data_IF_807233397464
#
_entry.id   IF_807233397464
#
_cell.length_a   1.000
_cell.length_b   1.000
_cell.length_c   1.000
_cell.angle_alpha   90.00
_cell.angle_beta   90.00
_cell.angle_gamma   90.00
#
_symmetry.space_group_name_H-M   'P 1'
#
loop_
_entity.id
_entity.type
_entity.pdbx_description
1 polymer ?
#
# COMPACT_ATOMS: atom_id res chain seq x y z
N UNK A 1 -14.87 -28.45 13.63
CA UNK A 1 -14.03 -27.70 12.39
C UNK A 1 -12.84 -27.83 12.61
N UNK A 2 -12.08 -28.89 12.21
CA UNK A 2 -10.35 -28.92 12.26
C UNK A 2 -10.00 -27.43 11.69
N UNK A 3 -8.98 -27.06 12.87
CA UNK A 3 -8.50 -25.45 12.92
C UNK A 3 -6.74 -26.09 12.27
N UNK A 4 -6.35 -25.56 11.13
CA UNK A 4 -4.92 -25.77 10.97
C UNK A 4 -4.53 -24.15 10.95
N UNK A 5 -3.42 -24.12 11.58
CA UNK A 5 -2.63 -23.34 12.16
C UNK A 5 -0.82 -23.12 11.54
N UNK A 6 -0.60 -21.85 10.99
CA UNK A 6 0.21 -21.70 10.36
C UNK A 6 1.23 -20.73 10.57
N UNK A 7 2.29 -20.73 10.82
CA UNK A 7 3.06 -19.32 10.87
C UNK A 7 3.87 -19.31 9.72
N UNK A 8 3.34 -18.22 9.05
CA UNK A 8 4.06 -17.17 7.74
C UNK A 8 5.06 -16.68 7.90
N UNK A 9 6.23 -17.26 7.80
CA UNK A 9 7.43 -15.53 7.57
C UNK A 9 7.36 -15.18 6.00
N UNK A 10 6.94 -13.51 6.68
CA UNK A 10 7.50 -12.66 5.25
C UNK A 10 8.74 -12.33 5.27
N UNK A 11 9.53 -12.39 4.18
CA UNK A 11 10.46 -11.11 3.93
C UNK A 11 10.50 -10.33 2.98
N UNK A 12 10.55 -9.11 3.16
CA UNK A 12 10.66 -7.65 2.13
C UNK A 12 11.59 -7.91 1.50
N UNK A 13 10.76 -7.93 0.16
CA UNK A 13 12.23 -8.13 -1.06
C UNK A 13 12.00 -6.67 -2.11
N UNK A 14 11.01 -5.59 -1.99
CA UNK A 14 10.81 -4.26 -1.83
C UNK A 14 10.48 -3.64 -0.98
N UNK A 15 10.75 -2.21 -0.68
CA UNK A 15 10.01 -1.30 0.38
C UNK A 15 8.89 -1.69 0.12
N UNK A 16 8.25 -1.62 1.62
CA UNK A 16 7.14 -1.75 1.36
C UNK A 16 6.19 -0.59 2.53
N UNK A 17 5.27 0.21 1.86
CA UNK A 17 4.70 1.24 2.79
C UNK A 17 3.05 0.71 2.88
N UNK A 18 3.21 0.18 4.19
CA UNK A 18 0.84 0.59 4.57
C UNK A 18 0.86 1.75 5.49
N UNK A 19 0.05 2.48 4.77
CA UNK A 19 -0.16 4.07 5.53
C UNK A 19 -0.87 4.10 6.70
N UNK A 20 -0.78 5.18 7.75
CA UNK A 20 -1.60 4.96 8.45
C UNK A 20 -2.69 6.31 8.37
N UNK A 21 -2.35 6.91 7.14
CA UNK A 21 -2.92 8.50 6.83
C UNK A 21 -2.80 9.25 7.12
N UNK A 22 -1.56 9.27 8.46
CA UNK A 22 -0.98 10.34 8.71
C UNK A 22 -0.17 11.39 8.42
N UNK A 23 0.46 12.20 8.29
CA UNK A 23 1.54 12.87 7.39
C UNK A 23 2.31 13.15 8.62
N UNK A 24 3.74 13.43 8.88
CA UNK A 24 4.71 14.19 9.48
C UNK A 24 5.26 15.31 8.60
N UNK A 25 5.24 16.50 8.97
CA UNK A 25 6.03 17.30 8.06
C UNK A 25 7.00 18.10 9.18
N UNK A 26 7.89 18.90 8.71
CA UNK A 26 8.95 19.60 9.62
C UNK A 26 8.66 20.11 10.58
N UNK A 27 7.44 20.55 11.35
CA UNK A 27 7.07 20.68 12.65
C UNK A 27 6.75 20.10 13.73
N UNK A 28 7.13 18.68 13.41
CA UNK A 28 7.05 17.40 13.67
C UNK A 28 8.17 16.05 13.95
N UNK A 29 9.46 16.82 13.75
CA UNK A 29 10.63 16.00 13.63
C UNK A 29 11.71 16.89 13.90
N UNK A 30 12.62 16.67 14.40
CA UNK A 30 13.72 17.35 14.46
C UNK A 30 15.07 16.49 13.31
N UNK A 31 15.72 17.15 12.80
CA UNK A 31 16.87 16.41 11.77
C UNK A 31 18.01 16.67 12.17
N UNK A 32 19.13 15.88 12.08
CA UNK A 32 20.29 15.49 11.82
C UNK A 32 21.09 14.88 11.33
N UNK A 33 21.63 15.34 10.66
CA UNK A 33 22.33 15.22 9.25
C UNK A 33 21.36 13.70 8.20
N UNK A 34 21.10 12.99 8.16
CA UNK A 34 20.55 11.79 7.38
C UNK A 34 19.64 11.09 8.38
N UNK A 35 19.32 11.52 9.39
CA UNK A 35 18.15 11.14 10.97
C UNK A 35 16.97 11.85 10.67
N UNK A 36 16.19 11.57 10.68
CA UNK A 36 14.79 12.34 11.26
C UNK A 36 14.70 11.56 12.41
N UNK A 37 14.20 12.52 13.73
CA UNK A 37 14.03 12.13 15.28
C UNK A 37 12.07 12.40 15.24
N UNK A 38 11.50 11.95 14.81
CA UNK A 38 9.69 12.44 15.13
C UNK A 38 9.82 12.35 16.54
N UNK A 39 9.17 13.57 16.56
CA UNK A 39 8.86 14.29 18.38
C UNK A 39 7.43 13.10 19.00
N UNK A 40 7.81 12.79 19.90
CA UNK A 40 6.82 12.29 20.82
C UNK A 40 5.98 13.86 21.85
N UNK A 41 4.80 14.25 21.39
CA UNK A 41 4.31 15.35 21.41
C UNK A 41 4.46 15.74 23.73
N UNK A 42 4.66 14.82 23.84
CA UNK A 42 4.58 14.76 25.29
C UNK A 42 5.71 14.70 25.95
N UNK A 43 6.52 14.27 25.37
CA UNK A 43 8.27 14.40 25.70
C UNK A 43 8.67 15.99 24.94
N UNK A 44 8.09 15.99 23.91
CA UNK A 44 8.57 17.33 23.50
C UNK A 44 7.39 18.64 24.49
N UNK A 45 6.94 18.55 25.04
CA UNK A 45 6.46 19.47 26.02
C UNK A 45 6.95 19.73 27.34
N UNK A 46 7.15 18.58 27.92
CA UNK A 46 7.75 18.04 28.90
C UNK A 46 9.75 18.52 28.86
N UNK A 47 9.98 18.30 27.85
CA UNK A 47 11.43 19.20 27.32
C UNK A 47 11.31 20.76 27.66
N UNK A 48 10.53 21.28 26.76
CA UNK A 48 10.13 22.51 26.71
C UNK A 48 9.84 23.05 28.16
N UNK A 49 8.96 22.79 28.85
CA UNK A 49 8.87 22.97 30.51
C UNK A 49 10.34 22.58 31.07
N UNK A 50 10.60 22.05 30.85
CA UNK A 50 11.95 21.66 31.74
C UNK A 50 13.28 22.74 31.54
N UNK A 51 12.92 23.01 29.84
CA UNK A 51 14.39 23.90 29.95
C UNK A 51 13.69 25.63 29.47
N UNK A 52 12.51 25.27 30.19
CA UNK A 52 11.86 27.12 30.85
C UNK A 52 11.89 27.73 29.45
N UNK A 53 11.23 27.16 28.20
CA UNK A 53 11.30 27.70 26.73
C UNK A 53 9.99 27.77 26.50
N UNK A 54 9.16 27.41 26.51
CA UNK A 54 7.72 26.77 26.47
C UNK A 54 7.16 28.82 25.38
N UNK A 55 7.31 29.99 26.77
CA UNK A 55 6.53 30.96 25.77
C UNK A 55 7.10 31.35 24.50
N UNK A 56 8.80 30.93 24.69
CA UNK A 56 9.18 31.29 23.31
C UNK A 56 8.66 30.37 21.90
N UNK A 57 9.13 28.87 23.05
CA UNK A 57 7.92 28.17 21.40
C UNK A 57 6.51 28.69 21.32
N UNK A 58 5.82 29.10 21.91
CA UNK A 58 3.95 29.36 21.69
C UNK A 58 4.44 30.68 20.74
N UNK A 59 5.08 31.68 21.33
CA UNK A 59 5.68 32.98 19.71
C UNK A 59 6.09 32.69 18.86
N UNK A 60 6.89 31.16 18.82
CA UNK A 60 7.34 30.96 17.50
C UNK A 60 6.31 30.51 16.78
N UNK A 61 5.36 29.34 17.32
CA UNK A 61 4.25 28.87 16.62
C UNK A 61 2.86 30.28 16.22
N UNK A 62 3.24 31.41 16.92
CA UNK A 62 2.77 32.29 16.34
C UNK A 62 2.84 32.93 15.06
N UNK A 63 4.28 33.18 14.93
CA UNK A 63 4.99 32.95 13.94
C UNK A 63 4.55 32.40 12.55
N UNK A 64 4.42 31.03 13.23
CA UNK A 64 4.34 29.75 11.90
C UNK A 64 3.06 30.09 11.19
N UNK A 65 1.87 30.56 12.35
CA UNK A 65 0.64 30.92 12.01
C UNK A 65 0.21 32.20 10.73
N UNK A 66 1.26 32.96 10.91
CA UNK A 66 1.01 34.22 10.17
C UNK A 66 1.58 33.60 8.61
N UNK A 67 2.50 32.66 8.58
CA UNK A 67 3.09 32.42 7.23
C UNK A 67 2.56 31.26 6.58
N UNK A 68 1.57 30.67 7.08
CA UNK A 68 0.24 29.72 6.59
C UNK A 68 0.18 29.94 5.12
N UNK A 69 0.69 29.19 4.48
CA UNK A 69 0.03 28.98 2.44
C UNK A 69 1.10 30.05 2.24
N UNK A 70 2.11 30.55 2.43
CA UNK A 70 3.07 30.96 1.86
C UNK A 70 4.39 30.82 1.48
N UNK A 71 5.52 31.08 0.56
CA UNK A 71 6.17 30.34 0.51
C UNK A 71 7.33 30.32 1.80
N UNK A 72 7.26 31.27 2.73
CA UNK A 72 7.93 31.48 3.81
C UNK A 72 7.50 30.31 5.05
N UNK A 73 6.35 29.59 4.39
CA UNK A 73 6.20 28.42 5.75
C UNK A 73 7.22 27.21 5.45
N UNK A 74 7.65 27.13 4.08
CA UNK A 74 8.76 25.93 3.86
C UNK A 74 10.16 26.67 5.08
N UNK A 75 10.61 27.96 5.40
CA UNK A 75 11.48 27.42 6.02
C UNK A 75 11.15 27.91 7.82
N UNK A 76 9.86 27.06 8.11
CA UNK A 76 9.64 26.72 9.42
C UNK A 76 9.80 25.31 10.15
N UNK A 77 10.67 25.44 10.50
CA UNK A 77 10.70 23.84 11.00
C UNK A 77 11.39 23.63 12.66
N UNK A 78 10.77 22.42 13.35
CA UNK A 78 11.28 22.51 14.82
C UNK A 78 12.98 22.69 14.77
N UNK A 79 13.68 21.95 13.74
CA UNK A 79 15.47 21.74 13.89
C UNK A 79 15.59 23.42 13.93
N UNK A 80 14.84 24.06 13.14
CA UNK A 80 15.00 25.59 13.29
C UNK A 80 14.26 26.49 14.36
N UNK A 81 13.59 26.15 14.79
CA UNK A 81 13.07 26.45 15.96
C UNK A 81 14.30 26.25 17.05
N UNK A 82 15.17 25.21 17.25
CA UNK A 82 16.22 24.81 18.43
C UNK A 82 17.29 25.81 17.47
N UNK A 83 17.75 26.13 16.66
CA UNK A 83 18.92 26.54 15.96
C UNK A 83 18.74 27.93 15.55
N UNK A 84 17.89 28.32 15.51
CA UNK A 84 17.77 30.07 14.89
C UNK A 84 17.27 30.88 15.73
N UNK A 85 16.14 30.10 16.78
CA UNK A 85 15.31 30.81 17.59
C UNK A 85 16.26 30.64 19.26
N UNK A 86 16.36 29.23 18.97
CA UNK A 86 17.03 28.98 20.84
C UNK A 86 18.62 28.95 20.54
N UNK A 87 19.17 28.97 19.59
CA UNK A 87 20.51 28.79 19.15
C UNK A 87 21.67 28.08 19.82
N UNK A 88 21.12 26.56 19.77
CA UNK A 88 21.10 25.53 20.07
C UNK A 88 22.02 24.60 19.49
N UNK A 89 23.06 24.14 19.78
CA UNK A 89 24.19 23.32 19.30
C UNK A 89 24.03 21.82 18.96
N UNK A 90 23.36 21.28 19.93
CA UNK A 90 22.89 19.77 20.30
C UNK A 90 21.61 19.23 19.97
N UNK A 91 21.29 19.55 18.56
CA UNK A 91 20.29 19.20 18.02
C UNK A 91 20.06 17.65 18.08
N UNK A 92 21.02 17.12 18.16
CA UNK A 92 21.06 15.70 18.46
C UNK A 92 20.44 14.97 19.83
N UNK A 93 21.10 15.67 21.07
CA UNK A 93 20.33 15.91 22.19
C UNK A 93 19.40 15.68 22.35
N UNK A 94 19.09 16.67 22.07
CA UNK A 94 17.54 17.52 21.92
C UNK A 94 16.72 16.04 21.45
N UNK A 95 16.93 15.53 20.02
CA UNK A 95 16.20 14.64 19.15
C UNK A 95 15.89 13.59 20.05
N UNK A 96 16.87 12.84 20.51
CA UNK A 96 17.33 11.73 21.36
C UNK A 96 16.27 11.94 22.57
N UNK A 97 16.23 13.25 23.09
CA UNK A 97 15.03 12.95 24.36
C UNK A 97 13.52 13.03 24.27
N UNK A 98 13.42 13.60 22.89
CA UNK A 98 11.88 13.89 22.66
C UNK A 98 11.87 13.09 21.69
N UNK A 99 12.21 12.55 20.95
CA UNK A 99 11.97 11.23 19.78
C UNK A 99 10.78 10.56 20.49
N UNK A 100 9.87 10.13 20.10
CA UNK A 100 9.11 8.60 19.48
C UNK A 100 10.04 7.54 19.06
N UNK A 101 10.67 8.20 17.89
CA UNK A 101 11.26 6.79 17.03
C UNK A 101 12.45 7.64 16.42
N UNK A 102 13.33 7.08 16.18
CA UNK A 102 14.32 7.60 14.88
C UNK A 102 14.16 7.45 13.46
N UNK A 103 14.44 7.97 12.14
CA UNK A 103 13.91 7.14 10.92
C UNK A 103 15.16 7.80 9.87
N UNK A 104 15.84 6.54 9.41
CA UNK A 104 16.55 7.47 8.41
C UNK A 104 15.94 7.57 7.08
N UNK A 105 16.77 8.79 6.65
CA UNK A 105 16.49 9.10 4.92
C UNK A 105 17.70 8.00 4.12
N UNK A 106 17.02 7.18 3.72
CA UNK A 106 17.64 5.85 3.09
C UNK A 106 17.63 6.11 1.20
N UNK A 107 18.84 6.92 0.97
CA UNK A 107 19.15 7.47 -0.69
C UNK A 107 18.00 8.71 -0.83
N UNK A 108 17.56 9.43 0.00
CA UNK A 108 16.77 10.43 -0.08
C UNK A 108 17.40 11.68 0.53
N UNK A 109 16.86 12.65 0.26
CA UNK A 109 17.23 14.32 0.47
C UNK A 109 16.04 14.45 1.66
N UNK A 110 15.96 15.14 2.77
CA UNK A 110 14.87 15.90 3.58
C UNK A 110 13.65 15.89 2.32
N UNK A 111 12.18 15.40 3.07
CA UNK A 111 10.61 15.84 2.92
C UNK A 111 10.97 17.64 2.47
N UNK A 112 9.73 17.72 1.50
CA UNK A 112 9.01 19.19 1.43
C UNK A 112 8.74 19.40 2.94
N UNK A 113 9.45 20.95 3.68
CA UNK A 113 8.87 20.90 4.61
C UNK A 113 7.36 20.98 5.10
N UNK A 114 6.65 21.25 4.27
CA UNK A 114 5.19 21.85 4.65
C UNK A 114 4.18 20.41 4.25
N UNK A 115 4.73 19.29 3.19
CA UNK A 115 4.21 18.40 3.03
C UNK A 115 4.60 17.13 3.39
N UNK A 116 5.74 17.18 4.25
CA UNK A 116 6.27 16.17 5.04
C UNK A 116 6.70 14.40 4.24
N UNK A 117 6.41 13.91 4.99
CA UNK A 117 6.31 12.01 4.57
C UNK A 117 5.12 11.61 4.83
N UNK A 118 4.63 10.40 4.63
CA UNK A 118 3.73 9.69 5.27
C UNK A 118 4.10 8.43 5.93
N UNK A 119 3.66 8.78 6.73
CA UNK A 119 3.70 7.53 7.99
C UNK A 119 3.50 6.21 7.96
N UNK A 120 4.15 4.83 8.18
CA UNK A 120 3.82 3.88 7.65
C UNK A 120 3.39 3.49 9.63
N UNK A 121 1.68 2.61 8.98
CA UNK A 121 1.21 1.97 10.07
C UNK A 121 1.87 1.16 10.98
N UNK A 122 1.79 2.10 12.58
CA UNK A 122 2.49 1.43 13.43
C UNK A 122 1.34 1.22 14.90
N UNK A 123 1.98 0.36 15.13
CA UNK A 123 1.05 -0.26 16.86
C UNK A 123 1.11 0.69 17.86
N UNK A 124 0.31 0.36 18.91
CA UNK A 124 0.52 1.34 19.67
C UNK A 124 1.87 1.60 20.34
N UNK A 125 2.44 0.93 20.67
CA UNK A 125 4.29 0.97 20.83
C UNK A 125 4.96 1.53 20.19
N UNK A 126 4.16 1.53 18.71
CA UNK A 126 5.10 2.37 17.86
C UNK A 126 6.52 1.66 17.01
N UNK A 127 5.94 0.50 16.74
CA UNK A 127 6.09 -0.87 16.43
C UNK A 127 6.09 -0.80 14.82
N UNK A 128 6.40 -0.66 13.74
CA UNK A 128 5.84 -0.66 12.29
C UNK A 128 5.68 -2.35 12.26
N UNK A 129 4.46 -2.91 11.61
CA UNK A 129 4.11 -3.74 11.20
C UNK A 129 3.12 -3.66 9.82
N UNK A 130 2.92 -5.22 9.40
CA UNK A 130 1.71 -5.13 8.64
C UNK A 130 0.59 -5.83 8.77
N UNK A 131 -0.65 -4.88 8.54
CA UNK A 131 -2.02 -5.12 9.35
C UNK A 131 -2.57 -6.53 8.60
N UNK A 132 -3.01 -7.50 9.30
CA UNK A 132 -3.67 -8.90 8.65
C UNK A 132 -4.77 -8.26 8.11
N UNK A 133 -5.31 -6.81 7.75
CA UNK A 133 -6.93 -6.84 6.47
C UNK A 133 -5.94 -6.79 5.23
N UNK A 134 -4.71 -5.52 5.52
CA UNK A 134 -3.80 -5.38 3.94
C UNK A 134 -3.11 -6.66 3.80
N UNK A 135 -2.57 -7.82 4.37
CA UNK A 135 -2.53 -9.28 4.11
C UNK A 135 -3.63 -9.84 3.35
N UNK A 136 -4.84 -10.07 4.32
CA UNK A 136 -6.09 -10.86 3.74
C UNK A 136 -6.75 -9.78 2.60
N UNK A 137 -6.71 -8.58 2.55
CA UNK A 137 -7.22 -7.85 1.52
C UNK A 137 -6.40 -8.28 -0.25
N UNK A 138 -4.81 -8.94 -0.07
CA UNK A 138 -4.31 -8.91 -1.24
C UNK A 138 -4.80 -10.50 -1.54
N UNK A 139 -4.96 -11.61 -0.27
CA UNK A 139 -5.20 -12.85 -0.76
C UNK A 139 -6.88 -12.54 -1.44
N UNK A 140 -7.63 -11.83 -0.80
CA UNK A 140 -9.07 -12.04 -1.27
C UNK A 140 -8.81 -11.81 -2.83
N UNK A 141 -7.73 -10.42 -3.33
CA UNK A 141 -8.03 -10.21 -4.80
C UNK A 141 -7.41 -10.89 -5.57
N UNK A 142 -6.50 -11.97 -5.04
CA UNK A 142 -5.99 -13.47 -5.68
C UNK A 142 -7.12 -13.82 -5.72
N UNK A 143 -7.24 -14.53 -4.81
CA UNK A 143 -8.75 -15.53 -4.90
C UNK A 143 -9.84 -15.29 -6.06
N UNK A 144 -10.49 -14.17 -5.67
CA UNK A 144 -11.18 -13.37 -6.69
C UNK A 144 -10.63 -12.96 -8.20
N UNK A 145 -9.76 -13.36 -8.50
CA UNK A 145 -9.10 -13.32 -9.85
C UNK A 145 -8.89 -14.54 -10.13
N UNK A 146 -8.51 -15.64 -9.49
CA UNK A 146 -8.46 -17.25 -9.33
C UNK A 146 -9.94 -17.56 -9.94
N UNK A 147 -10.94 -17.15 -9.21
CA UNK A 147 -12.05 -17.74 -9.13
C UNK A 147 -12.99 -17.11 -10.76
N UNK A 148 -12.23 -15.63 -11.14
CA UNK A 148 -13.14 -15.01 -12.16
C UNK A 148 -12.58 -15.84 -13.76
N UNK A 149 -10.98 -16.32 -13.63
CA UNK A 149 -10.67 -16.97 -14.77
C UNK A 149 -11.16 -18.55 -14.50
N UNK A 150 -12.01 -19.22 -13.77
CA UNK A 150 -13.02 -20.09 -14.19
C UNK A 150 -13.98 -19.83 -14.57
N UNK A 151 -15.10 -20.50 -15.61
CA UNK A 151 -16.34 -21.16 -16.11
C UNK A 151 -16.77 -19.93 -16.46
N UNK A 152 -16.42 -18.86 -17.35
CA UNK A 152 -17.00 -17.47 -18.02
C UNK A 152 -17.18 -16.87 -17.41
N UNK A 153 -16.60 -16.83 -15.26
CA UNK A 153 -16.72 -16.01 -14.75
C UNK A 153 -16.32 -14.60 -14.59
N UNK A 154 -15.19 -13.83 -15.51
CA UNK A 154 -14.93 -12.99 -15.65
C UNK A 154 -15.63 -12.07 -16.91
N UNK A 155 -16.20 -12.57 -17.65
CA UNK A 155 -17.40 -12.51 -18.64
C UNK A 155 -18.58 -11.52 -18.10
N UNK A 156 -19.64 -12.90 -17.50
CA UNK A 156 -20.55 -13.15 -16.78
C UNK A 156 -20.95 -12.18 -15.20
N UNK A 157 -20.04 -12.04 -14.72
CA UNK A 157 -20.10 -11.75 -13.23
C UNK A 157 -19.25 -10.03 -13.30
N UNK A 158 -18.18 -9.79 -14.04
CA UNK A 158 -17.65 -8.17 -14.54
C UNK A 158 -17.82 -7.76 -15.74
N UNK A 159 -17.84 -8.47 -16.70
CA UNK A 159 -16.99 -7.80 -17.68
C UNK A 159 -18.68 -7.24 -18.42
N UNK A 160 -19.62 -7.99 -18.36
CA UNK A 160 -20.67 -7.69 -19.12
C UNK A 160 -21.68 -7.26 -18.60
N UNK A 161 -21.68 -6.95 -17.10
CA UNK A 161 -22.90 -6.17 -16.37
C UNK A 161 -21.96 -4.72 -16.25
N UNK A 162 -20.81 -4.60 -16.35
CA UNK A 162 -19.89 -3.38 -16.18
C UNK A 162 -19.93 -2.96 -17.70
N UNK A 163 -19.97 -2.86 -18.86
CA UNK A 163 -19.94 -3.21 -20.24
C UNK A 163 -21.94 -2.80 -20.18
N UNK A 164 -22.98 -3.02 -19.84
CA UNK A 164 -24.29 -2.99 -19.76
C UNK A 164 -24.26 -1.56 -18.84
N UNK A 165 -24.11 -1.38 -17.62
CA UNK A 165 -24.23 -0.45 -16.93
C UNK A 165 -23.29 1.08 -17.00
N UNK A 166 -22.42 0.93 -17.56
CA UNK A 166 -21.36 1.84 -18.02
C UNK A 166 -21.98 2.67 -19.10
N UNK A 167 -22.79 1.59 -20.38
CA UNK A 167 -23.74 2.53 -21.32
C UNK A 167 -25.05 3.23 -21.00
N UNK A 168 -25.76 2.83 -19.70
CA UNK A 168 -26.64 3.38 -19.71
C UNK A 168 -26.62 4.66 -18.65
N UNK A 169 -25.40 4.70 -18.28
CA UNK A 169 -24.93 6.39 -17.47
C UNK A 169 -24.01 7.13 -17.78
N UNK A 170 -25.00 8.06 -18.70
CA UNK A 170 -23.46 8.95 -19.43
C UNK A 170 -24.44 10.55 -18.70
N UNK A 171 -22.69 11.28 -18.26
CA UNK A 171 -23.00 12.63 -17.83
C UNK A 171 -22.93 12.55 -16.40
N UNK A 172 -23.41 11.58 -15.25
CA UNK A 172 -23.73 12.01 -14.29
C UNK A 172 -22.52 10.88 -13.66
N UNK A 173 -21.20 11.82 -12.96
CA UNK A 173 -20.38 11.03 -12.17
C UNK A 173 -20.59 10.52 -11.02
N UNK A 174 -21.78 10.70 -10.25
CA UNK A 174 -22.07 10.50 -9.03
C UNK A 174 -22.94 8.35 -9.04
N UNK A 175 -23.61 8.66 -10.13
CA UNK A 175 -24.61 7.53 -10.94
C UNK A 175 -23.42 5.98 -11.00
N UNK A 176 -22.58 6.82 -12.00
CA UNK A 176 -21.42 6.25 -12.34
C UNK A 176 -20.42 5.33 -11.65
N UNK A 177 -19.78 5.95 -10.35
CA UNK A 177 -19.05 5.29 -9.38
C UNK A 177 -20.05 4.53 -9.08
N UNK A 178 -20.96 4.79 -8.66
CA UNK A 178 -22.38 4.01 -7.43
C UNK A 178 -22.24 2.55 -8.72
N UNK A 179 -22.85 2.33 -9.86
CA UNK A 179 -22.79 1.46 -10.70
C UNK A 179 -21.94 0.51 -11.09
N UNK A 180 -20.34 1.53 -11.09
CA UNK A 180 -19.52 0.50 -10.71
C UNK A 180 -18.77 0.14 -9.42
N UNK A 181 -19.16 0.54 -8.57
CA UNK A 181 -19.11 -0.18 -7.40
C UNK A 181 -20.10 -1.22 -6.81
N UNK A 182 -21.03 -1.46 -7.39
CA UNK A 182 -22.83 -2.00 -7.29
C UNK A 182 -22.28 -3.50 -8.66
N UNK A 183 -21.28 -3.62 -9.23
CA UNK A 183 -21.17 -4.53 -10.36
C UNK A 183 -19.36 -5.12 -9.47
N UNK A 184 -18.53 -4.22 -9.07
CA UNK A 184 -18.04 -5.00 -7.84
C UNK A 184 -18.28 -5.70 -6.90
N UNK A 185 -19.39 -4.76 -6.02
CA UNK A 185 -20.18 -6.22 -5.09
C UNK A 185 -20.89 -7.05 -5.38
N UNK A 186 -21.63 -6.81 -6.23
CA UNK A 186 -22.26 -7.96 -6.99
C UNK A 186 -21.29 -9.46 -7.50
N UNK A 187 -20.14 -9.05 -8.22
CA UNK A 187 -19.16 -10.05 -8.71
C UNK A 187 -18.81 -10.94 -7.27
N UNK A 188 -18.28 -10.17 -5.73
CA UNK A 188 -17.83 -10.29 -4.85
C UNK A 188 -18.82 -11.06 -4.49
N UNK A 189 -20.16 -11.03 -4.17
CA UNK A 189 -21.02 -11.66 -3.72
C UNK A 189 -21.25 -13.03 -4.48
N UNK A 190 -21.68 -12.75 -5.72
CA UNK A 190 -21.57 -14.23 -6.36
C UNK A 190 -20.17 -15.45 -6.34
N UNK A 191 -19.15 -14.64 -6.34
CA UNK A 191 -17.86 -15.99 -5.94
C UNK A 191 -17.42 -16.22 -4.71
N UNK A 192 -17.91 -15.31 -4.28
CA UNK A 192 -17.35 -15.25 -2.55
C UNK A 192 -18.37 -15.76 -1.10
N UNK A 193 -20.07 -15.51 -1.75
CA UNK A 193 -20.93 -15.00 -0.84
C UNK A 193 -22.35 -15.81 -0.78
N UNK A 194 -22.19 -16.70 -2.05
CA UNK A 194 -23.34 -18.12 -2.31
C UNK A 194 -24.29 -17.03 -2.95
N UNK A 195 -24.05 -15.60 -3.18
CA UNK A 195 -25.33 -14.63 -3.80
C UNK A 195 -25.72 -13.89 -2.33
N UNK A 196 -25.16 -13.58 -1.72
CA UNK A 196 -25.64 -13.42 -0.33
C UNK A 196 -24.81 -12.01 -0.13
N UNK A 197 -25.87 -10.80 -0.02
CA UNK A 197 -25.13 -9.36 0.56
C UNK A 197 -24.36 -9.83 2.20
N UNK A 198 -24.77 -10.12 2.76
CA UNK A 198 -24.26 -9.92 4.45
C UNK A 198 -23.01 -10.35 4.38
N UNK A 199 -22.04 -10.42 5.33
CA UNK A 199 -20.59 -10.46 5.14
C UNK A 199 -20.30 -11.68 6.06
N UNK A 200 -21.54 -12.43 6.66
CA UNK A 200 -21.22 -14.10 7.29
C UNK A 200 -21.27 -15.19 6.44
N UNK A 201 -21.71 -15.02 5.07
CA UNK A 201 -21.74 -15.92 3.74
C UNK A 201 -20.29 -16.27 3.24
N UNK A 202 -19.27 -14.74 3.79
CA UNK A 202 -18.22 -14.64 2.86
C UNK A 202 -17.39 -16.15 3.36
N UNK A 203 -16.31 -16.60 1.87
CA UNK A 203 -15.63 -18.12 1.92
C UNK A 203 -14.72 -17.30 2.92
N UNK A 204 -13.67 -16.32 2.87
CA UNK A 204 -13.04 -15.70 3.72
C UNK A 204 -12.84 -16.03 5.03
N UNK A 205 -14.07 -16.12 5.80
CA UNK A 205 -14.44 -16.23 7.29
C UNK A 205 -13.59 -17.19 7.73
N UNK A 206 -13.49 -18.30 6.77
CA UNK A 206 -12.42 -19.58 7.41
C UNK A 206 -11.03 -19.28 6.72
N UNK A 207 -10.66 -18.38 6.30
CA UNK A 207 -8.95 -17.82 6.50
C UNK A 207 -9.18 -16.54 7.43
N UNK A 208 -8.17 -16.65 8.10
CA UNK A 208 -7.97 -15.71 9.37
C UNK A 208 -6.61 -15.23 9.23
N UNK A 209 -6.16 -13.87 8.89
CA UNK A 209 -4.93 -13.60 8.76
C UNK A 209 -4.69 -12.33 10.18
N UNK A 210 -3.83 -12.63 10.90
CA UNK A 210 -3.51 -12.06 12.24
C UNK A 210 -2.69 -11.22 11.49
N UNK A 211 -2.25 -9.74 12.26
CA UNK A 211 -1.51 -8.55 12.22
C UNK A 211 -0.17 -9.42 12.28
N UNK A 212 1.33 -9.30 11.56
CA UNK A 212 2.51 -9.04 11.56
C UNK A 212 2.74 -9.00 12.66
N UNK A 213 3.68 -9.54 13.49
CA UNK A 213 5.04 -9.20 14.50
C UNK A 213 5.63 -7.70 13.89
N UNK A 214 5.67 -6.58 14.93
CA UNK A 214 6.38 -5.55 14.67
C UNK A 214 8.24 -5.74 14.06
N UNK A 215 7.97 -4.90 12.74
CA UNK A 215 9.81 -5.02 12.60
C UNK A 215 10.43 -4.00 13.50
N UNK A 216 11.53 -4.44 13.14
CA UNK A 216 12.82 -3.80 14.38
C UNK A 216 12.51 -2.00 13.55
N UNK A 217 13.11 -1.12 14.46
CA UNK A 217 13.11 0.49 14.04
C UNK A 217 14.44 0.67 12.78
N UNK A 218 15.63 -0.20 12.55
CA UNK A 218 16.33 0.13 12.20
C UNK A 218 15.69 -0.63 10.29
N UNK A 219 14.83 -2.00 10.69
CA UNK A 219 14.20 -2.08 9.31
C UNK A 219 13.35 -1.28 8.80
N UNK A 220 13.31 0.08 9.31
CA UNK A 220 12.46 1.25 8.52
C UNK A 220 12.68 2.09 8.15
N UNK A 221 12.81 3.21 7.28
CA UNK A 221 13.57 4.10 6.36
C UNK A 221 12.63 4.80 5.73
N UNK A 222 13.13 6.48 5.65
CA UNK A 222 12.47 7.24 4.39
C UNK A 222 13.07 6.72 2.94
N UNK A 223 11.89 6.88 1.93
CA UNK A 223 12.54 6.83 1.05
C UNK A 223 11.38 7.64 0.24
N UNK A 224 11.83 8.07 -1.10
CA UNK A 224 11.32 9.07 -1.53
C UNK A 224 10.85 7.68 -3.44
N UNK A 225 9.49 8.26 -3.49
CA UNK A 225 9.01 7.47 -4.30
C UNK A 225 8.04 8.36 -5.18
N UNK A 226 8.51 8.21 -6.05
CA UNK A 226 7.74 9.38 -7.71
C UNK A 226 7.02 7.90 -8.97
N UNK A 227 6.06 9.53 -9.19
CA UNK A 227 5.41 8.55 -10.70
C UNK A 227 6.13 8.26 -11.89
N UNK A 228 6.04 7.01 -12.53
CA UNK A 228 6.37 7.28 -13.76
C UNK A 228 5.59 7.30 -14.75
N UNK A 229 5.81 7.31 -16.51
CA UNK A 229 4.89 7.57 -17.55
C UNK A 229 4.06 8.41 -17.21
N UNK A 230 3.86 9.45 -16.34
CA UNK A 230 3.74 11.17 -16.61
C UNK A 230 4.32 11.98 -17.22
N UNK A 231 3.90 13.26 -17.51
CA UNK A 231 4.94 14.69 -18.21
C UNK A 231 4.91 15.44 -16.67
N UNK A 232 3.79 15.26 -15.80
CA UNK A 232 3.57 16.09 -14.66
C UNK A 232 3.87 14.85 -13.48
N UNK A 233 5.48 14.48 -13.01
CA UNK A 233 5.44 13.51 -12.11
C UNK A 233 5.45 14.40 -10.35
N UNK A 234 4.98 13.14 -9.44
CA UNK A 234 4.21 13.61 -8.33
C UNK A 234 5.42 12.91 -7.47
N UNK A 235 5.74 13.27 -6.39
CA UNK A 235 7.09 12.62 -5.40
C UNK A 235 6.39 12.42 -4.12
N UNK A 236 6.62 12.18 -3.46
CA UNK A 236 6.03 11.73 -2.08
C UNK A 236 7.40 10.27 -1.56
N UNK A 237 7.76 11.37 -0.19
CA UNK A 237 8.69 10.91 0.97
C UNK A 237 7.07 9.93 2.06
N UNK A 238 7.65 8.76 1.93
CA UNK A 238 7.23 7.51 2.39
C UNK A 238 8.37 6.57 3.46
N UNK A 239 7.83 6.81 5.03
CA UNK A 239 8.32 5.89 5.63
C UNK A 239 8.00 3.87 5.58
N UNK A 240 9.58 3.29 5.12
CA UNK A 240 8.56 2.24 4.15
C UNK A 240 9.74 0.77 5.09
N UNK A 241 9.13 0.28 5.21
CA UNK A 241 10.09 -1.32 6.18
C UNK A 241 10.70 -1.92 4.55
N UNK A 242 12.10 -1.51 4.95
CA UNK A 242 13.26 -1.71 3.94
C UNK A 242 13.12 -2.90 3.68
N UNK A 243 13.87 -3.52 1.97
CA UNK A 243 13.76 -4.82 1.97
C UNK A 243 15.26 -5.57 2.37
N UNK A 244 14.89 -6.74 2.77
CA UNK A 244 15.55 -7.73 3.38
C UNK A 244 15.05 -7.46 4.74
N UNK A 245 14.12 -6.89 5.35
CA UNK A 245 13.30 -7.33 6.41
C UNK A 245 12.24 -7.91 6.44
N UNK A 246 12.33 -8.96 7.86
CA UNK A 246 11.54 -9.73 8.09
C UNK A 246 10.50 -10.01 9.47
N UNK A 247 9.57 -10.57 8.78
CA UNK A 247 8.39 -10.60 9.81
C UNK A 247 7.21 -11.81 10.18
N UNK A 248 6.42 -12.12 10.93
CA UNK A 248 5.66 -13.38 10.58
C UNK A 248 4.17 -13.38 11.21
N UNK A 249 3.55 -13.78 10.49
CA UNK A 249 1.98 -13.87 11.01
C UNK A 249 1.37 -15.15 11.10
N UNK A 250 0.35 -15.25 11.88
CA UNK A 250 -0.40 -16.35 11.79
C UNK A 250 -1.52 -16.55 10.80
N UNK A 251 -1.40 -17.58 9.99
CA UNK A 251 -2.59 -18.25 9.17
C UNK A 251 -3.56 -18.94 9.39
N UNK A 252 -4.86 -18.89 9.73
CA UNK A 252 -5.59 -19.92 10.45
C UNK A 252 -6.49 -20.26 9.14
N UNK A 253 -6.65 -21.41 8.43
CA UNK A 253 -7.21 -22.07 7.74
C UNK A 253 -8.78 -23.17 8.08
N UNK A 254 -9.71 -23.38 7.79
CA UNK A 254 -10.81 -24.41 7.90
C UNK A 254 -11.03 -24.94 7.43
N UNK A 255 -10.52 -25.95 6.90
CA UNK A 255 -10.72 -27.28 5.78
C UNK A 255 -12.15 -27.97 5.40
N UNK A 256 -12.72 -27.92 6.78
CA UNK A 256 -14.20 -28.58 7.27
C UNK A 256 -14.91 -27.53 7.38
N UNK A 257 -15.00 -26.61 6.78
CA UNK A 257 -15.88 -25.35 6.65
C UNK A 257 -17.23 -25.76 6.00
N UNK A 258 -18.33 -25.67 6.98
CA UNK A 258 -19.87 -25.68 6.18
C UNK A 258 -20.26 -24.89 5.38
N UNK A 259 -19.70 -25.03 4.10
CA UNK A 259 -19.75 -24.25 2.91
C UNK A 259 -21.65 -24.53 2.29
N UNK A 260 -22.44 -25.21 1.75
CA UNK A 260 -23.45 -25.59 1.51
C UNK A 260 -24.86 -24.71 2.30
N UNK A 261 -24.50 -24.62 3.78
CA UNK A 261 -25.36 -23.92 4.49
C UNK A 261 -25.25 -21.97 4.02
N UNK A 262 -24.18 -21.63 3.65
CA UNK A 262 -23.84 -20.54 3.20
C UNK A 262 -24.25 -20.28 1.95
N UNK A 263 -24.75 -20.95 1.29
CA UNK A 263 -24.69 -21.32 -0.62
C UNK A 263 -23.60 -21.02 -1.34
N UNK A 264 -22.08 -21.57 -0.54
CA UNK A 264 -20.80 -21.55 -1.55
C UNK A 264 -20.84 -23.26 -1.94
N UNK A 265 -20.33 -22.99 -3.00
CA UNK A 265 -19.53 -24.45 -3.60
C UNK A 265 -18.88 -25.44 -2.88
N UNK A 266 -18.80 -26.40 -3.28
CA UNK A 266 -18.25 -27.39 -2.23
C UNK A 266 -16.86 -27.55 -2.66
N UNK A 267 -16.68 -26.98 -4.07
CA UNK A 267 -15.59 -26.98 -5.20
C UNK A 267 -14.60 -25.65 -3.91
N UNK A 268 -15.26 -24.90 -3.81
CA UNK A 268 -14.49 -23.82 -2.70
C UNK A 268 -13.87 -24.27 -1.69
N UNK A 269 -13.52 -25.13 -0.99
CA UNK A 269 -12.86 -26.17 -0.18
C UNK A 269 -11.48 -26.28 -0.68
N UNK A 270 -11.04 -26.12 -1.55
CA UNK A 270 -9.97 -26.39 -2.33
C UNK A 270 -9.04 -25.17 -1.84
N UNK A 271 -9.52 -23.81 -1.68
CA UNK A 271 -9.14 -22.37 -1.59
C UNK A 271 -8.79 -22.32 -0.19
N UNK A 272 -9.30 -23.60 0.95
CA UNK A 272 -9.17 -23.14 2.54
C UNK A 272 -7.74 -24.21 2.93
N UNK A 273 -7.39 -24.82 1.48
CA UNK A 273 -5.84 -25.07 1.57
C UNK A 273 -4.68 -24.78 1.54
N UNK A 274 -4.25 -24.74 2.52
CA UNK A 274 -2.95 -23.51 2.31
C UNK A 274 -2.04 -23.82 0.91
N UNK A 275 -2.07 -25.16 0.22
CA UNK A 275 -1.80 -25.34 -1.24
C UNK A 275 -1.91 -24.57 -2.28
N UNK A 276 -3.35 -24.56 -2.21
CA UNK A 276 -4.45 -23.99 -3.01
C UNK A 276 -4.01 -22.43 -3.26
N UNK A 277 -4.07 -22.24 -2.01
CA UNK A 277 -4.03 -20.69 -1.20
C UNK A 277 -2.63 -20.10 -2.08
N UNK A 278 -1.49 -21.13 -1.81
CA UNK A 278 -0.08 -20.37 -2.10
C UNK A 278 0.16 -20.10 -3.60
N UNK A 279 -0.45 -21.06 -4.54
CA UNK A 279 -0.52 -21.49 -5.84
C UNK A 279 -1.30 -20.12 -6.32
N UNK A 280 -2.80 -19.86 -6.09
CA UNK A 280 -3.23 -18.67 -6.45
C UNK A 280 -2.23 -17.52 -6.55
N UNK A 281 -1.71 -17.28 -5.17
CA UNK A 281 -0.52 -15.81 -4.77
C UNK A 281 0.87 -15.69 -5.66
N UNK A 282 1.17 -17.36 -6.00
CA UNK A 282 2.01 -17.67 -7.06
C UNK A 282 1.67 -17.18 -8.12
N UNK A 283 0.65 -17.72 -9.22
CA UNK A 283 -0.47 -17.01 -9.98
C UNK A 283 -0.22 -15.70 -10.29
N UNK A 284 -1.33 -15.20 -9.39
CA UNK A 284 -1.33 -13.80 -9.44
C UNK A 284 0.08 -12.56 -9.60
N UNK A 285 1.28 -13.27 -8.17
CA UNK A 285 2.04 -12.77 -8.48
C UNK A 285 2.85 -12.83 -10.39
N UNK A 286 2.58 -13.75 -10.77
CA UNK A 286 3.53 -14.19 -12.01
C UNK A 286 2.74 -13.06 -13.17
N UNK A 287 1.76 -13.29 -13.02
CA UNK A 287 0.77 -12.16 -14.06
C UNK A 287 1.01 -10.91 -13.80
N UNK A 288 1.22 -10.70 -12.81
CA UNK A 288 0.96 -9.09 -11.89
C UNK A 288 2.89 -8.72 -12.71
N UNK A 289 3.82 -9.78 -12.43
CA UNK A 289 4.88 -9.76 -12.71
C UNK A 289 5.67 -9.42 -14.25
N UNK A 290 4.77 -10.54 -15.34
CA UNK A 290 4.33 -10.05 -16.37
C UNK A 290 4.25 -8.80 -17.02
N UNK A 291 3.56 -8.63 -16.29
CA UNK A 291 2.25 -7.02 -16.67
C UNK A 291 3.40 -6.08 -16.20
N UNK A 292 4.37 -5.73 -15.21
CA UNK A 292 5.08 -4.87 -15.15
C UNK A 292 6.65 -4.94 -16.05
N UNK A 293 7.09 -6.09 -16.30
CA UNK A 293 8.19 -6.23 -17.13
C UNK A 293 7.76 -5.71 -18.89
N UNK A 294 6.23 -5.65 -18.87
CA UNK A 294 6.19 -5.14 -20.30
C UNK A 294 6.53 -3.34 -20.04
N UNK A 295 5.96 -2.52 -19.35
CA UNK A 295 6.24 -1.31 -18.47
C UNK A 295 7.67 -1.05 -19.39
N UNK A 296 7.26 -0.20 -19.72
CA UNK A 296 8.94 1.14 -20.26
C UNK A 296 9.66 1.69 -19.18
N UNK A 297 10.25 0.50 -18.49
CA UNK A 297 10.70 1.07 -16.99
C UNK A 297 11.94 0.82 -17.46
N UNK A 298 12.80 2.06 -16.80
CA UNK A 298 14.71 2.04 -17.08
C UNK A 298 15.59 0.55 -16.32
N UNK A 299 16.37 0.29 -17.05
CA UNK A 299 16.58 -1.13 -17.06
C UNK A 299 17.09 -1.80 -15.43
N UNK A 300 17.45 -0.99 -14.34
CA UNK A 300 17.78 -0.78 -13.27
C UNK A 300 16.28 -1.76 -12.55
N UNK A 301 15.31 -1.45 -13.11
CA UNK A 301 13.59 -1.68 -12.32
C UNK A 301 13.40 -3.06 -13.19
N UNK A 302 13.93 -3.04 -14.71
CA UNK A 302 13.98 -4.26 -14.92
C UNK A 302 14.34 -5.17 -14.65
N UNK A 303 15.65 -5.33 -14.53
CA UNK A 303 16.43 -6.55 -13.83
C UNK A 303 16.26 -6.80 -12.31
N UNK A 304 15.41 -5.74 -11.51
CA UNK A 304 14.72 -6.09 -10.15
C UNK A 304 13.25 -6.87 -10.77
N UNK A 305 13.08 -7.03 -11.45
CA UNK A 305 11.53 -7.20 -11.69
C UNK A 305 11.94 -8.77 -12.16
N UNK A 306 12.81 -9.09 -12.76
CA UNK A 306 13.21 -10.23 -13.30
C UNK A 306 13.91 -11.01 -12.14
N UNK A 307 14.56 -10.04 -10.71
CA UNK A 307 15.30 -11.04 -9.89
C UNK A 307 13.87 -11.45 -9.16
N UNK A 308 12.92 -10.64 -8.89
CA UNK A 308 11.37 -10.66 -8.11
C UNK A 308 10.69 -12.07 -9.06
N UNK A 309 10.73 -11.99 -10.38
CA UNK A 309 9.84 -13.55 -11.22
C UNK A 309 10.84 -14.33 -10.68
N UNK A 310 11.96 -14.44 -10.37
CA UNK A 310 13.17 -15.60 -10.44
C UNK A 310 12.58 -16.28 -8.46
N UNK A 311 12.64 -15.42 -7.62
CA UNK A 311 12.03 -15.77 -6.55
C UNK A 311 10.62 -16.14 -6.13
N UNK A 312 9.66 -15.87 -7.20
CA UNK A 312 8.22 -16.23 -7.12
C UNK A 312 8.30 -17.85 -7.05
N UNK A 313 7.54 -18.56 -6.41
CA UNK A 313 7.64 -19.88 -5.99
C UNK A 313 6.04 -20.49 -6.06
N UNK A 314 6.03 -21.47 -5.64
CA UNK A 314 4.19 -22.07 -5.44
C UNK A 314 4.61 -22.53 -3.76
N UNK A 315 5.82 -22.99 -3.31
CA UNK A 315 6.33 -23.14 -1.83
C UNK A 315 6.34 -21.80 -1.14
N UNK A 316 6.58 -20.44 -1.95
CA UNK A 316 6.89 -19.50 -1.40
C UNK A 316 6.96 -18.25 -2.39
N UNK A 317 5.58 -17.86 -2.36
CA UNK A 317 4.96 -16.98 -3.34
C UNK A 317 5.18 -15.59 -2.94
N UNK A 318 5.21 -14.68 -4.03
CA UNK A 318 4.99 -13.33 -4.27
C UNK A 318 3.98 -12.98 -3.84
N UNK A 319 3.82 -11.84 -2.89
CA UNK A 319 2.93 -11.33 -2.58
C UNK A 319 3.22 -9.35 -2.93
N UNK A 320 2.61 -8.48 -3.71
CA UNK A 320 2.55 -7.08 -3.77
C UNK A 320 1.63 -6.44 -2.28
N UNK A 321 1.93 -5.74 -1.76
CA UNK A 321 1.30 -4.93 -0.60
C UNK A 321 1.14 -3.61 -0.38
N UNK A 322 0.51 -2.97 -0.33
CA UNK A 322 0.37 -1.52 0.20
C UNK A 322 0.43 -0.23 -1.23
N UNK A 323 1.09 0.55 -0.75
CA UNK A 323 1.37 1.56 -1.68
C UNK A 323 1.79 1.58 -2.69
N UNK A 324 2.35 0.39 -3.19
CA UNK A 324 2.99 -0.65 -4.64
C UNK A 324 2.11 -1.33 -5.32
N UNK A 325 0.55 -1.21 -4.55
CA UNK A 325 -0.24 -2.02 -5.93
C UNK A 325 -0.73 -1.22 -6.66
N UNK A 326 -0.84 -0.05 -6.40
CA UNK A 326 -1.49 0.89 -7.69
C UNK A 326 -3.08 0.65 -8.22
N UNK A 327 -3.81 0.85 -8.99
CA UNK A 327 -5.11 0.44 -9.65
C UNK A 327 -5.33 -1.40 -9.90
N UNK A 328 -4.21 -1.76 -10.77
CA UNK A 328 -4.12 -2.96 -11.40
C UNK A 328 -4.15 -3.87 -10.48
N UNK A 329 -3.33 -3.49 -9.17
CA UNK A 329 -2.97 -4.59 -7.45
C UNK A 329 -3.76 -4.58 -6.72
N UNK A 330 -4.86 -3.59 -7.10
CA UNK A 330 -5.94 -3.38 -5.76
C UNK A 330 -7.93 -3.70 -6.50
N UNK A 331 -6.91 -4.33 -7.64
CA UNK A 331 -8.56 -4.41 -8.74
C UNK A 331 -8.09 -5.74 -9.69
N UNK A 332 -9.39 -6.42 -9.89
CA UNK A 332 -9.40 -7.70 -10.39
C UNK A 332 -9.15 -7.13 -11.93
N UNK A 333 -9.01 -6.09 -12.42
CA UNK A 333 -9.02 -4.87 -13.40
C UNK A 333 -7.85 -5.44 -14.28
N UNK A 334 -7.13 -6.24 -13.87
CA UNK A 334 -5.62 -6.42 -14.73
C UNK A 334 -6.01 -7.78 -15.71
N UNK A 335 -7.02 -8.58 -15.14
CA UNK A 335 -7.38 -9.36 -16.09
C UNK A 335 -8.53 -8.86 -17.32
N UNK A 336 -9.13 -8.17 -16.80
CA UNK A 336 -9.85 -7.71 -18.27
C UNK A 336 -8.76 -6.95 -19.38
N UNK A 337 -8.27 -6.07 -18.50
CA UNK A 337 -6.88 -5.72 -19.58
C UNK A 337 -6.14 -6.36 -20.22
N UNK A 338 -5.72 -7.71 -19.62
CA UNK A 338 -4.96 -8.59 -19.95
C UNK A 338 -5.63 -9.50 -21.19
N UNK A 339 -6.69 -9.98 -20.64
CA UNK A 339 -7.59 -10.77 -21.75
C UNK A 339 -8.49 -10.31 -22.99
N UNK A 340 -8.93 -8.81 -22.48
CA UNK A 340 -9.87 -8.28 -22.99
C UNK A 340 -9.68 -6.77 -23.54
N UNK A 341 -8.45 -6.06 -24.74
CA UNK A 341 -7.73 -5.15 -24.11
C UNK A 341 -9.24 -3.84 -25.16
N UNK A 342 -9.53 -4.55 -25.83
CA UNK A 342 -10.08 -3.43 -26.91
C UNK A 342 -11.68 -2.91 -25.29
N UNK A 343 -12.08 -4.17 -24.75
CA UNK A 343 -13.09 -3.82 -24.17
C UNK A 343 -12.69 -3.09 -23.05
N UNK A 344 -11.31 -3.50 -22.24
CA UNK A 344 -11.38 -2.68 -21.16
C UNK A 344 -11.03 -1.06 -21.48
N UNK A 345 -10.14 -0.96 -22.77
CA UNK A 345 -10.49 0.24 -23.21
C UNK A 345 -11.46 0.86 -23.51
N UNK A 346 -12.51 0.42 -23.52
CA UNK A 346 -13.62 1.21 -23.72
C UNK A 346 -14.18 1.35 -22.63
N UNK A 347 -14.11 0.29 -21.38
CA UNK A 347 -14.85 0.79 -20.15
C UNK A 347 -14.02 1.50 -19.29
N UNK A 348 -12.85 2.22 -19.99
CA UNK A 348 -11.88 3.58 -19.10
C UNK A 348 -12.60 4.58 -20.06
N UNK A 349 -12.74 4.51 -21.05
CA UNK A 349 -13.25 5.42 -21.37
C UNK A 349 -14.67 5.64 -21.35
N UNK A 350 -15.62 4.70 -20.99
CA UNK A 350 -16.52 4.91 -20.35
C UNK A 350 -16.85 5.33 -18.65
N UNK A 351 -15.55 5.13 -18.05
CA UNK A 351 -15.29 5.43 -16.64
C UNK A 351 -14.88 6.64 -16.59
N UNK A 352 -14.53 7.26 -17.85
CA UNK A 352 -13.39 8.83 -17.30
C UNK A 352 -14.06 9.46 -16.62
N UNK A 353 -15.04 9.76 -16.29
CA UNK A 353 -16.20 11.01 -15.48
C UNK A 353 -16.35 10.27 -14.11
N UNK A 354 -15.86 9.37 -14.38
CA UNK A 354 -15.85 8.62 -12.55
C UNK A 354 -14.22 8.90 -11.97
N UNK A 355 -13.14 9.01 -12.88
CA UNK A 355 -11.90 9.15 -12.30
C UNK A 355 -11.63 10.04 -11.72
N UNK A 356 -10.22 9.99 -10.73
CA UNK A 356 -9.75 11.14 -10.45
C UNK A 356 -9.83 12.43 -11.29
N UNK A 357 -9.96 13.43 -11.28
CA UNK A 357 -9.85 14.66 -11.95
C UNK A 357 -10.46 14.64 -13.51
N UNK A 358 -11.69 13.55 -13.03
CA UNK A 358 -12.07 13.30 -14.38
C UNK A 358 -11.69 12.47 -15.87
N UNK A 359 -10.59 12.10 -15.18
CA UNK A 359 -10.24 11.50 -16.16
C UNK A 359 -8.92 11.79 -17.03
N UNK A 360 -8.70 13.40 -16.14
CA UNK A 360 -7.69 14.41 -17.41
C UNK A 360 -6.50 13.75 -17.40
N UNK A 361 -5.55 13.80 -18.52
CA UNK A 361 -4.81 13.14 -19.11
C UNK A 361 -4.62 11.08 -19.12
N UNK A 362 -5.95 10.71 -18.78
CA UNK A 362 -5.98 9.61 -19.07
C UNK A 362 -6.25 9.09 -20.49
N UNK A 363 -5.35 8.46 -21.18
CA UNK A 363 -5.55 7.42 -22.57
C UNK A 363 -6.60 6.54 -21.90
N UNK A 364 -7.38 5.53 -22.89
CA UNK A 364 -7.88 4.58 -22.41
C UNK A 364 -7.10 3.19 -22.68
N UNK A 365 -6.51 3.16 -24.08
CA UNK A 365 -5.78 2.18 -24.00
C UNK A 365 -4.21 1.89 -23.77
N UNK A 366 -3.94 2.75 -22.45
CA UNK A 366 -2.80 2.39 -21.69
C UNK A 366 -2.86 2.63 -20.06
N UNK A 367 -4.36 2.83 -19.87
CA UNK A 367 -4.52 3.12 -18.32
C UNK A 367 -4.53 1.84 -17.74
N UNK A 368 -3.83 2.07 -16.30
CA UNK A 368 -3.61 3.46 -15.73
C UNK A 368 -2.13 3.21 -16.41
N UNK A 369 -1.35 4.01 -17.08
CA UNK A 369 -0.26 4.61 -17.26
C UNK A 369 0.93 4.86 -16.31
N UNK A 370 0.75 4.96 -14.95
CA UNK A 370 1.03 5.72 -14.14
C UNK A 370 1.75 4.69 -13.57
N UNK A 371 2.64 4.24 -13.01
CA UNK A 371 3.84 3.52 -12.34
C UNK A 371 4.21 4.09 -11.14
N UNK A 372 4.65 3.78 -10.33
CA UNK A 372 5.43 4.22 -9.07
C UNK A 372 6.59 3.29 -8.71
N UNK A 373 7.63 4.37 -8.63
CA UNK A 373 9.33 3.89 -8.29
C UNK A 373 9.71 4.25 -7.35
N UNK A 374 10.96 3.95 -6.46
CA UNK A 374 11.47 4.25 -5.38
C UNK A 374 12.64 4.66 -6.36
N UNK A 375 13.15 5.96 -5.32
CA UNK A 375 14.01 6.90 -5.81
C UNK A 375 15.28 6.46 -5.50
N UNK A 376 16.47 6.78 -5.88
CA UNK A 376 17.75 6.94 -5.07
C UNK A 376 18.09 8.39 -5.43
N UNK A 377 18.92 9.05 -4.83
CA UNK A 377 19.54 10.33 -3.95
C UNK A 377 19.75 10.97 -5.85
N UNK A 378 20.41 10.01 -6.61
CA UNK A 378 20.30 10.77 -7.82
C UNK A 378 19.48 11.00 -8.84
N UNK A 379 18.42 10.44 -8.00
CA UNK A 379 16.64 10.07 -9.07
C UNK A 379 16.87 9.29 -9.69
N UNK A 380 17.55 8.06 -9.79
CA UNK A 380 17.27 6.91 -10.46
C UNK A 380 16.26 6.30 -9.83
N UNK A 381 15.49 5.73 -10.55
CA UNK A 381 14.61 4.24 -9.92
C UNK A 381 15.24 3.27 -10.04
N UNK A 382 15.12 2.66 -9.04
CA UNK A 382 15.61 1.62 -8.74
C UNK A 382 14.70 0.11 -8.44
N UNK A 383 13.44 0.55 -8.05
CA UNK A 383 12.19 -0.88 -7.58
C UNK A 383 11.51 -0.26 -7.57
N UNK A 384 10.09 -1.36 -7.83
CA UNK A 384 8.73 -1.00 -7.80
C UNK A 384 8.54 -1.47 -6.43
N UNK A 385 7.98 -0.56 -5.71
CA UNK A 385 7.46 -0.88 -3.85
C UNK A 385 6.43 -1.78 -4.11
N UNK A 386 6.83 -2.54 -2.48
CA UNK A 386 5.81 -3.09 -1.97
C UNK A 386 5.57 -4.82 -2.29
N UNK A 387 6.93 -5.51 -2.54
CA UNK A 387 7.05 -6.73 -3.02
C UNK A 387 7.12 -7.36 -1.46
N UNK A 388 6.72 -8.86 -1.03
CA UNK A 388 6.95 -9.34 -0.48
C UNK A 388 7.09 -10.65 -0.79
N UNK A 389 7.94 -11.92 0.16
CA UNK A 389 7.92 -13.09 -0.44
C UNK A 389 6.81 -13.86 1.16
N UNK A 390 6.33 -14.98 1.15
CA UNK A 390 5.85 -15.44 1.80
C UNK A 390 6.49 -16.82 2.04
N UNK A 391 6.41 -17.52 3.29
CA UNK A 391 7.18 -18.96 3.11
C UNK A 391 6.02 -18.87 5.05
N UNK A 392 5.45 -20.68 4.45
CA UNK A 392 5.74 -21.52 5.32
C UNK A 392 6.51 -21.99 6.17
N UNK A 393 6.43 -21.83 8.10
CA UNK A 393 7.45 -22.57 8.73
C UNK A 393 7.09 -23.89 8.86
N UNK A 394 7.54 -24.70 8.17
CA UNK A 394 8.04 -26.02 8.60
C UNK A 394 7.07 -26.26 10.09
N UNK A 395 6.31 -26.75 10.66
CA UNK A 395 5.72 -27.19 12.18
C UNK A 395 6.65 -28.01 12.80
#
# INVERSE_FOLDING_TARGET
MTHEVYTVNVEVQTPVHVGSGETVNALSYLQEKDMLYVADPDRWRRWLEGQNVTARFLQWMDSVAQVLGTPQQRQMSLTRFLTDTLRRQDVGAVAKQVAAYPLRMEQCGEPDPVRGFKAHLRHAHRGAYLPGSSLKGAIRTALLEDLLLEDDHLRRDLQQPLKQRLTAVKGDRRRLRREVRSVWQQMEQALLRGGKQKANFDLLRFVMVSDSEPFQQEQVSLRLVRSEGTNRPTHAWLEMVRAGASTRFTLTLLPDAPLKPLGLDDTLREYLMWETLFEVLYERAERRLQRELQYPYPAAVKQELQRLQSLNRRDAPLLCLGWGQGYLGTTVMGLVRDDLPQDYAQMVQNMREALPRRGQGVQPSNFPKTRRTVRQRNEQAVYTPGWVQLRLNET
#
